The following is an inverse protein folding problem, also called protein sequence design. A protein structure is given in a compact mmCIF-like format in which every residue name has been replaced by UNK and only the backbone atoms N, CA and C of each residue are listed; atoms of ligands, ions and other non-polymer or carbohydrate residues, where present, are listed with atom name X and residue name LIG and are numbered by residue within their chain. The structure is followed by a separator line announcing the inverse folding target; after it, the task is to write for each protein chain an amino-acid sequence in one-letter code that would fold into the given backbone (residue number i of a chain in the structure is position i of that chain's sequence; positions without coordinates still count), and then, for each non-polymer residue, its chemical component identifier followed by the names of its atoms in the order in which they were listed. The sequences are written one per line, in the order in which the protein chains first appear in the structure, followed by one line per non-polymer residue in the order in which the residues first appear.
data_IF_681744084654
#
_entry.id   IF_681744084654
#
_cell.length_a   1.000
_cell.length_b   1.000
_cell.length_c   1.000
_cell.angle_alpha   90.00
_cell.angle_beta   90.00
_cell.angle_gamma   90.00
#
_symmetry.space_group_name_H-M   'P 1'
#
loop_
_entity.id
_entity.type
_entity.pdbx_description
1 polymer ?
#
# COMPACT_ATOMS: atom_id res chain seq x y z
N UNK A 1 16.79 -18.71 -2.95
CA UNK A 1 16.18 -18.50 -2.14
C UNK A 1 16.07 -17.26 -1.37
N UNK A 2 14.99 -17.01 -0.84
CA UNK A 2 15.07 -15.77 0.07
C UNK A 2 14.76 -16.11 1.10
N UNK A 3 15.82 -15.67 2.41
CA UNK A 3 15.55 -15.82 3.83
C UNK A 3 14.27 -16.10 4.49
N UNK A 4 14.79 -16.97 5.28
CA UNK A 4 13.47 -16.94 6.46
C UNK A 4 13.51 -16.67 8.04
N UNK A 5 12.76 -16.21 8.37
CA UNK A 5 12.97 -15.26 10.10
C UNK A 5 13.63 -16.88 10.77
N UNK A 6 13.26 -18.24 10.61
CA UNK A 6 14.41 -19.04 11.31
C UNK A 6 16.06 -19.33 10.88
N UNK A 7 16.43 -18.65 9.48
CA UNK A 7 17.38 -19.21 9.17
C UNK A 7 18.31 -17.76 9.57
N UNK A 8 17.73 -16.76 9.63
CA UNK A 8 17.59 -15.24 10.89
C UNK A 8 18.03 -15.82 12.46
N UNK A 9 17.80 -16.61 12.96
CA UNK A 9 17.52 -16.72 14.15
C UNK A 9 18.71 -18.01 14.58
N UNK A 10 18.90 -18.64 13.52
CA UNK A 10 19.92 -19.65 13.59
C UNK A 10 21.15 -19.32 12.94
N UNK A 11 20.86 -18.13 12.35
CA UNK A 11 22.66 -17.62 11.79
C UNK A 11 24.07 -17.42 13.00
N UNK A 12 24.83 -17.86 12.29
CA UNK A 12 26.03 -18.16 12.53
C UNK A 12 26.83 -17.62 12.40
N UNK A 13 27.49 -16.53 12.81
CA UNK A 13 28.39 -15.58 12.92
C UNK A 13 30.18 -15.80 13.03
N UNK A 14 31.38 -15.81 12.63
CA UNK A 14 32.71 -16.18 12.78
C UNK A 14 33.26 -15.08 13.47
N UNK A 15 33.97 -15.43 14.95
CA UNK A 15 34.32 -14.91 15.55
C UNK A 15 35.67 -14.21 14.69
N UNK A 16 35.83 -12.82 15.20
CA UNK A 16 36.90 -11.62 14.25
C UNK A 16 38.32 -12.50 15.10
N UNK A 17 39.41 -12.18 14.03
CA UNK A 17 41.02 -13.04 14.29
C UNK A 17 40.87 -12.35 15.54
N UNK A 18 42.46 -12.75 16.55
CA UNK A 18 42.49 -12.27 17.84
C UNK A 18 43.43 -10.59 17.36
N UNK A 19 42.44 -9.99 18.30
CA UNK A 19 43.35 -8.33 18.19
C UNK A 19 42.60 -7.42 16.70
N UNK A 20 41.06 -8.14 16.52
CA UNK A 20 39.95 -7.64 15.25
C UNK A 20 39.09 -6.66 15.90
N UNK A 21 38.65 -5.77 15.69
CA UNK A 21 37.55 -5.15 16.22
C UNK A 21 36.45 -5.88 15.39
N UNK A 22 35.20 -6.29 16.54
CA UNK A 22 33.84 -7.11 15.91
C UNK A 22 32.70 -6.18 16.61
N UNK A 23 31.56 -6.72 16.06
CA UNK A 23 30.18 -5.65 16.93
C UNK A 23 30.07 -7.24 17.93
N UNK A 24 29.15 -6.25 18.89
CA UNK A 24 29.29 -6.55 20.46
C UNK A 24 28.23 -8.03 19.92
N UNK A 25 28.29 -9.22 20.51
CA UNK A 25 27.74 -10.64 20.36
C UNK A 25 25.97 -10.01 20.61
N UNK A 26 25.94 -9.62 21.81
CA UNK A 26 24.58 -9.54 22.29
C UNK A 26 23.84 -8.23 21.75
N UNK A 27 24.21 -7.72 21.25
CA UNK A 27 23.97 -5.69 20.36
C UNK A 27 23.10 -7.00 19.16
N UNK A 28 24.18 -7.97 18.49
CA UNK A 28 23.86 -8.44 17.00
C UNK A 28 22.47 -9.69 17.42
N UNK A 29 22.74 -10.20 18.36
CA UNK A 29 21.61 -11.10 18.83
C UNK A 29 20.15 -10.57 19.35
N UNK A 30 19.99 -8.96 19.35
CA UNK A 30 19.04 -8.67 19.57
C UNK A 30 18.50 -7.72 18.62
N UNK A 31 19.60 -7.39 17.73
CA UNK A 31 18.93 -6.77 15.91
C UNK A 31 18.24 -8.14 15.38
N UNK A 32 18.81 -9.20 15.46
CA UNK A 32 17.93 -10.35 14.39
C UNK A 32 17.11 -10.43 14.87
N UNK A 33 16.75 -11.05 16.71
CA UNK A 33 15.29 -11.10 17.05
C UNK A 33 14.68 -10.23 16.30
N UNK A 34 15.01 -9.04 16.54
CA UNK A 34 13.91 -7.52 15.84
C UNK A 34 13.48 -7.92 14.68
N UNK A 35 14.92 -7.84 13.17
CA UNK A 35 14.83 -8.58 11.96
C UNK A 35 13.72 -9.77 12.34
N UNK A 36 14.06 -10.58 12.52
CA UNK A 36 12.86 -11.98 12.83
C UNK A 36 11.52 -11.95 12.62
N UNK A 37 11.47 -10.72 14.02
CA UNK A 37 9.77 -10.35 14.14
C UNK A 37 9.38 -9.85 13.52
N UNK A 38 10.21 -8.80 12.89
CA UNK A 38 9.66 -7.99 11.81
C UNK A 38 9.22 -8.21 10.13
N UNK A 39 9.94 -9.52 10.14
CA UNK A 39 10.22 -10.88 8.91
C UNK A 39 8.41 -11.32 9.20
N UNK A 40 8.48 -12.13 10.53
CA UNK A 40 7.10 -12.62 10.80
C UNK A 40 5.99 -11.89 10.84
N UNK A 41 6.32 -10.28 11.00
CA UNK A 41 4.77 -8.99 11.06
C UNK A 41 4.74 -9.15 9.44
N UNK A 42 6.06 -9.16 8.22
CA UNK A 42 5.63 -9.02 7.33
C UNK A 42 5.06 -9.84 6.15
N UNK A 43 5.59 -11.04 6.76
CA UNK A 43 5.02 -12.38 6.13
C UNK A 43 3.89 -12.51 6.67
N UNK A 44 3.50 -12.08 7.91
CA UNK A 44 1.57 -12.04 8.05
C UNK A 44 0.76 -11.15 7.34
N UNK A 45 1.27 -9.98 7.47
CA UNK A 45 0.97 -8.99 6.63
C UNK A 45 0.24 -9.67 5.08
N UNK A 46 1.50 -9.67 4.74
CA UNK A 46 1.46 -10.20 2.69
C UNK A 46 0.28 -11.53 2.98
N UNK A 47 0.65 -12.37 4.17
CA UNK A 47 -0.77 -13.45 3.72
C UNK A 47 -2.16 -12.57 3.80
N UNK A 48 -1.94 -12.13 4.84
CA UNK A 48 -3.59 -11.15 4.77
C UNK A 48 -3.89 -10.36 3.58
N UNK A 49 -3.54 -9.59 3.01
CA UNK A 49 -3.07 -8.88 1.53
C UNK A 49 -3.37 -9.77 0.82
N UNK A 50 -2.73 -10.74 0.66
CA UNK A 50 -3.17 -12.08 -0.77
C UNK A 50 -4.37 -12.33 -0.16
N UNK A 51 -4.64 -13.01 0.76
CA UNK A 51 -5.87 -13.24 1.11
C UNK A 51 -7.17 -12.48 0.79
N UNK A 52 -6.72 -11.53 1.04
CA UNK A 52 -8.02 -9.92 0.08
C UNK A 52 -8.09 -9.91 -0.69
N UNK A 53 -6.97 -10.18 -1.45
CA UNK A 53 -6.92 -10.02 -3.09
C UNK A 53 -7.59 -11.72 -3.67
N UNK A 54 -7.87 -12.21 -2.81
CA UNK A 54 -8.61 -13.78 -3.35
C UNK A 54 -9.32 -13.39 -2.91
N UNK A 55 -10.44 -13.27 -2.02
CA UNK A 55 -11.03 -12.91 -1.43
C UNK A 55 -12.56 -11.89 -1.72
N UNK A 56 -11.84 -10.70 -1.77
CA UNK A 56 -12.38 -9.71 -2.98
C UNK A 56 -11.89 -10.61 -4.55
N UNK A 57 -12.57 -11.29 -5.01
CA UNK A 57 -11.99 -12.29 -5.98
C UNK A 57 -12.53 -11.90 -7.17
N UNK A 58 -11.23 -10.85 -7.86
CA UNK A 58 -10.87 -10.25 -8.70
C UNK A 58 -11.18 -11.42 -9.76
N UNK A 59 -10.81 -12.59 -9.73
CA UNK A 59 -10.63 -13.68 -10.57
C UNK A 59 -12.34 -14.00 -11.17
N UNK A 60 -12.83 -14.01 -10.00
CA UNK A 60 -14.23 -14.81 -9.87
C UNK A 60 -15.21 -13.73 -10.65
N UNK A 61 -14.57 -12.07 -10.33
CA UNK A 61 -15.42 -10.93 -10.72
C UNK A 61 -15.64 -10.86 -11.72
N UNK A 62 -14.02 -10.95 -12.92
CA UNK A 62 -13.57 -11.20 -13.99
C UNK A 62 -14.44 -12.53 -14.47
N UNK A 63 -14.36 -13.39 -14.03
CA UNK A 63 -14.96 -14.66 -14.86
C UNK A 63 -16.65 -14.58 -14.66
N UNK A 64 -17.13 -13.39 -13.76
CA UNK A 64 -18.78 -13.25 -13.81
C UNK A 64 -18.72 -12.61 -15.18
N UNK A 65 -18.33 -11.14 -15.52
CA UNK A 65 -18.03 -10.57 -15.84
C UNK A 65 -17.95 -10.82 -17.46
N UNK A 66 -17.16 -11.86 -18.01
CA UNK A 66 -16.48 -12.46 -19.13
C UNK A 66 -17.89 -13.32 -19.65
N UNK A 67 -18.88 -13.88 -18.22
CA UNK A 67 -19.87 -14.83 -18.99
C UNK A 67 -21.20 -14.15 -19.32
N UNK A 68 -20.99 -12.69 -18.31
CA UNK A 68 -22.37 -11.78 -18.63
C UNK A 68 -21.99 -10.97 -20.34
N UNK A 69 -20.43 -10.77 -20.31
CA UNK A 69 -20.22 -10.55 -21.54
C UNK A 69 -20.58 -11.30 -22.91
N UNK A 70 -20.15 -12.83 -22.70
CA UNK A 70 -20.82 -13.61 -23.63
C UNK A 70 -21.87 -13.84 -23.79
N UNK A 71 -22.85 -13.60 -22.57
CA UNK A 71 -24.65 -13.88 -22.63
C UNK A 71 -25.18 -12.44 -23.23
N UNK A 72 -24.60 -10.81 -23.47
CA UNK A 72 -24.79 -10.47 -23.97
C UNK A 72 -25.00 -10.17 -25.41
N UNK A 73 -23.70 -10.99 -25.65
CA UNK A 73 -23.08 -11.17 -27.66
C UNK A 73 -24.09 -12.09 -27.95
N UNK A 74 -24.21 -13.65 -27.28
CA UNK A 74 -25.46 -14.11 -27.50
C UNK A 74 -26.68 -14.17 -27.80
N UNK A 75 -27.03 -13.28 -27.33
CA UNK A 75 -28.66 -12.26 -27.15
C UNK A 75 -28.49 -11.16 -28.14
N UNK A 76 -27.67 -11.07 -28.34
CA UNK A 76 -27.42 -9.68 -29.75
C UNK A 76 -27.35 -10.64 -31.00
N UNK A 77 -26.92 -11.84 -30.86
CA UNK A 77 -26.57 -12.62 -32.23
C UNK A 77 -28.33 -13.14 -32.52
N UNK A 78 -28.86 -13.66 -31.57
CA UNK A 78 -29.65 -14.17 -31.29
C UNK A 78 -31.04 -13.26 -32.09
N UNK A 79 -30.97 -11.97 -31.20
CA UNK A 79 -31.77 -10.90 -31.46
C UNK A 79 -31.66 -10.55 -33.40
N UNK A 80 -30.37 -10.37 -33.68
CA UNK A 80 -29.64 -10.49 -35.14
C UNK A 80 -30.64 -11.53 -36.03
N UNK A 81 -30.34 -12.82 -35.63
CA UNK A 81 -31.22 -13.72 -36.11
C UNK A 81 -32.77 -13.51 -36.74
N UNK A 82 -33.42 -13.19 -35.54
CA UNK A 82 -34.74 -13.26 -35.23
C UNK A 82 -35.45 -12.30 -36.39
N UNK A 83 -34.15 -11.24 -36.00
CA UNK A 83 -34.87 -9.94 -37.38
C UNK A 83 -34.62 -10.45 -38.90
N UNK A 84 -33.67 -11.24 -38.83
CA UNK A 84 -32.90 -11.81 -40.33
C UNK A 84 -34.40 -13.05 -40.94
N UNK A 85 -34.49 -13.48 -39.73
CA UNK A 85 -35.31 -14.47 -39.98
C UNK A 85 -36.85 -13.63 -40.42
N UNK A 86 -37.22 -12.43 -39.81
CA UNK A 86 -38.47 -12.01 -39.57
C UNK A 86 -38.40 -11.19 -41.12
N UNK A 87 -37.34 -10.33 -41.64
CA UNK A 87 -36.89 -10.01 -42.69
C UNK A 87 -37.23 -10.88 -44.33
N UNK A 88 -36.28 -12.23 -43.71
CA UNK A 88 -36.39 -13.09 -44.90
C UNK A 88 -37.84 -14.13 -45.15
N UNK A 89 -38.69 -14.10 -43.83
CA UNK A 89 -40.31 -14.69 -43.78
C UNK A 89 -41.30 -13.26 -44.71
N UNK A 90 -40.50 -12.24 -44.13
CA UNK A 90 -41.66 -10.95 -45.22
C UNK A 90 -41.18 -10.68 -46.62
N UNK A 91 -42.41 -11.44 -46.83
CA UNK A 91 -42.26 -11.38 -48.91
C UNK A 91 -41.81 -9.80 -48.93
N UNK A 92 -41.03 -9.55 -50.21
CA UNK A 92 -40.60 -8.03 -49.96
C UNK A 92 -41.75 -7.14 -50.32
N UNK A 93 -42.21 -6.74 -49.54
CA UNK A 93 -42.91 -5.29 -49.27
C UNK A 93 -42.08 -4.51 -50.57
N UNK A 94 -43.24 -4.82 -51.89
CA UNK A 94 -42.64 -3.72 -52.83
C UNK A 94 -42.74 -2.64 -51.96
N UNK A 95 -41.49 -2.00 -51.60
CA UNK A 95 -41.27 -0.28 -51.46
C UNK A 95 -40.77 0.38 -52.61
N UNK A 96 -41.91 0.18 -53.68
CA UNK A 96 -42.09 0.88 -55.15
C UNK A 96 -42.80 2.30 -54.50
N UNK A 97 -42.94 2.42 -53.14
CA UNK A 97 -43.71 3.92 -52.38
C UNK A 97 -42.48 4.43 -52.03
N UNK A 98 -42.10 5.61 -52.93
CA UNK A 98 -41.15 6.55 -52.29
C UNK A 98 -41.17 7.54 -50.74
N UNK A 99 -42.31 7.05 -50.29
CA UNK A 99 -43.30 8.02 -48.92
C UNK A 99 -42.53 6.85 -48.06
N UNK A 100 -42.98 5.97 -47.92
CA UNK A 100 -42.54 4.53 -46.57
C UNK A 100 -41.15 4.31 -46.86
N UNK A 101 -40.36 4.52 -47.95
CA UNK A 101 -38.62 4.21 -47.50
C UNK A 101 -38.04 5.40 -46.93
N UNK A 102 -39.18 6.56 -47.30
CA UNK A 102 -38.76 8.32 -46.40
C UNK A 102 -38.63 8.07 -44.91
N UNK A 103 -40.11 8.10 -44.95
CA UNK A 103 -40.58 7.73 -43.47
C UNK A 103 -39.29 6.55 -42.62
N UNK A 104 -39.30 5.53 -43.34
CA UNK A 104 -38.01 4.54 -42.58
C UNK A 104 -36.86 4.87 -42.46
N UNK A 105 -36.14 5.63 -43.37
CA UNK A 105 -34.80 6.31 -43.12
C UNK A 105 -34.96 7.41 -42.40
N UNK A 106 -36.11 8.28 -41.98
CA UNK A 106 -36.13 9.44 -40.83
C UNK A 106 -36.09 8.39 -39.53
N UNK A 107 -37.23 7.61 -39.17
CA UNK A 107 -36.92 6.93 -38.33
C UNK A 107 -35.60 6.25 -37.92
N UNK A 108 -34.95 5.42 -38.88
CA UNK A 108 -33.43 4.93 -38.62
C UNK A 108 -32.75 6.30 -38.47
N UNK A 109 -32.58 7.16 -38.99
CA UNK A 109 -31.98 8.16 -38.35
C UNK A 109 -32.00 9.29 -37.41
N UNK A 110 -33.78 9.17 -36.76
CA UNK A 110 -33.89 9.56 -35.78
C UNK A 110 -33.15 8.72 -33.92
N UNK A 111 -33.85 7.13 -34.63
CA UNK A 111 -32.84 6.22 -33.43
C UNK A 111 -31.78 6.42 -33.19
N UNK A 112 -30.49 6.52 -34.42
CA UNK A 112 -29.07 6.54 -34.24
C UNK A 112 -28.44 7.96 -33.86
N UNK A 113 -29.54 9.15 -34.04
CA UNK A 113 -29.12 10.35 -33.29
C UNK A 113 -29.94 9.74 -31.88
N UNK A 114 -30.49 9.31 -31.42
CA UNK A 114 -31.07 9.36 -29.95
C UNK A 114 -29.68 8.08 -29.87
N UNK A 115 -29.59 6.63 -30.03
CA UNK A 115 -28.53 6.52 -29.19
C UNK A 115 -26.89 7.00 -29.40
N UNK A 116 -26.69 7.64 -30.24
CA UNK A 116 -25.43 8.79 -30.22
C UNK A 116 -25.74 9.73 -29.23
N UNK A 117 -26.97 10.09 -29.58
CA UNK A 117 -27.00 11.13 -27.71
C UNK A 117 -27.55 10.47 -26.18
N UNK A 118 -27.16 9.23 -26.17
CA UNK A 118 -27.37 8.47 -24.84
C UNK A 118 -26.26 8.07 -25.00
N UNK A 119 -25.14 7.78 -25.73
CA UNK A 119 -23.74 7.20 -25.85
C UNK A 119 -22.79 8.51 -25.39
N UNK A 120 -23.40 9.71 -25.60
CA UNK A 120 -22.49 10.75 -25.55
C UNK A 120 -22.57 10.82 -24.11
N UNK A 121 -24.23 10.83 -23.37
CA UNK A 121 -24.51 11.43 -22.44
C UNK A 121 -23.65 10.16 -21.44
N UNK A 122 -23.46 9.34 -21.43
CA UNK A 122 -23.04 7.92 -20.34
C UNK A 122 -21.99 8.68 -20.51
N UNK A 123 -21.07 8.51 -21.79
CA UNK A 123 -19.29 8.71 -21.20
C UNK A 123 -19.39 10.08 -21.20
N UNK A 124 -20.21 10.82 -21.45
CA UNK A 124 -20.02 12.45 -20.15
C UNK A 124 -20.13 12.01 -18.37
N UNK A 125 -21.22 11.33 -18.02
CA UNK A 125 -21.37 10.86 -16.98
C UNK A 125 -19.96 9.64 -16.48
N UNK A 126 -19.57 9.41 -16.84
CA UNK A 126 -18.27 8.41 -16.72
C UNK A 126 -16.68 9.33 -16.59
N UNK A 127 -16.81 10.19 -17.51
CA UNK A 127 -15.85 11.06 -17.20
C UNK A 127 -15.79 11.69 -16.30
N UNK A 128 -17.42 12.39 -15.61
CA UNK A 128 -17.45 13.42 -14.56
C UNK A 128 -17.48 12.15 -13.57
N UNK A 129 -17.80 11.46 -13.57
CA UNK A 129 -17.39 10.21 -12.20
C UNK A 129 -16.22 10.05 -12.09
N UNK A 130 -15.49 9.98 -12.98
CA UNK A 130 -13.72 9.27 -13.19
C UNK A 130 -13.40 10.44 -12.53
N UNK A 131 -13.24 11.40 -13.13
CA UNK A 131 -12.84 12.79 -12.31
C UNK A 131 -13.26 12.87 -10.70
N UNK A 132 -14.02 12.81 -10.40
CA UNK A 132 -14.47 13.05 -8.89
C UNK A 132 -13.49 11.83 -8.22
N UNK A 133 -13.66 10.51 -8.66
CA UNK A 133 -13.22 9.75 -8.03
C UNK A 133 -11.80 9.74 -7.66
N UNK A 134 -11.02 10.98 -8.72
CA UNK A 134 -9.22 10.54 -9.29
C UNK A 134 -9.15 11.48 -7.74
N UNK A 135 -10.05 12.53 -7.60
CA UNK A 135 -9.77 13.98 -7.31
C UNK A 135 -10.00 13.49 -5.96
N UNK A 136 -11.20 12.81 -5.17
CA UNK A 136 -11.00 12.32 -4.09
C UNK A 136 -9.78 10.97 -3.46
N UNK A 137 -9.44 10.12 -4.51
CA UNK A 137 -8.70 10.02 -4.14
C UNK A 137 -7.14 10.31 -4.11
N UNK A 138 -6.85 11.46 -5.31
CA UNK A 138 -5.70 12.42 -5.13
C UNK A 138 -5.70 13.55 -3.15
N UNK A 139 -6.87 13.90 -3.06
CA UNK A 139 -7.51 14.12 -1.58
C UNK A 139 -7.00 13.23 -0.39
N UNK A 140 -7.12 12.56 -0.65
CA UNK A 140 -6.97 11.23 0.83
C UNK A 140 -5.56 10.46 0.65
N UNK A 141 -5.24 10.89 -0.89
CA UNK A 141 -3.69 10.43 -0.89
C UNK A 141 -2.68 11.51 0.12
N UNK A 142 -3.17 12.89 -0.70
CA UNK A 142 -2.58 13.95 0.26
C UNK A 142 -2.62 13.88 1.51
N UNK A 143 -3.78 13.96 2.40
CA UNK A 143 -3.75 13.83 3.86
C UNK A 143 -3.46 12.77 4.35
N UNK A 144 -3.34 11.40 4.11
CA UNK A 144 -1.94 10.28 4.38
C UNK A 144 -1.17 11.11 4.59
N UNK A 145 -0.45 11.45 2.92
CA UNK A 145 1.23 11.77 3.59
C UNK A 145 1.69 12.59 3.87
N UNK A 146 0.92 14.13 4.69
CA UNK A 146 0.72 15.08 5.67
C UNK A 146 0.77 14.11 7.00
N UNK A 147 -0.28 13.92 7.32
CA UNK A 147 -0.20 12.70 8.68
C UNK A 147 1.03 12.18 8.90
N UNK A 148 1.30 11.27 7.42
CA UNK A 148 2.74 10.23 8.23
C UNK A 148 3.85 11.37 8.17
N UNK A 149 4.10 12.46 7.57
CA UNK A 149 4.60 13.28 8.01
C UNK A 149 4.96 13.87 8.80
N UNK A 150 3.71 14.23 9.48
CA UNK A 150 3.60 14.80 10.93
C UNK A 150 4.17 13.70 12.08
N UNK A 151 2.99 12.72 12.18
CA UNK A 151 3.48 11.95 13.13
C UNK A 151 5.04 11.04 12.71
N UNK A 152 6.10 11.18 11.87
CA UNK A 152 7.14 11.28 11.52
C UNK A 152 7.90 12.35 12.29
N UNK A 153 7.50 13.37 12.16
CA UNK A 153 8.31 14.56 12.67
C UNK A 153 8.02 14.77 14.30
N UNK A 154 7.38 14.31 14.98
CA UNK A 154 6.71 14.04 15.93
C UNK A 154 7.65 13.08 16.73
N UNK A 155 7.94 12.15 16.36
CA UNK A 155 8.56 10.71 16.44
C UNK A 155 9.91 11.04 16.44
N UNK A 156 10.82 11.82 15.64
CA UNK A 156 11.74 12.22 15.38
C UNK A 156 12.19 13.20 16.24
N UNK A 157 11.32 14.34 16.46
CA UNK A 157 11.43 15.44 17.87
C UNK A 157 11.71 14.96 19.13
N UNK A 158 10.59 13.89 19.51
CA UNK A 158 10.94 12.67 20.80
C UNK A 158 11.97 12.22 20.74
N UNK A 159 12.39 11.50 19.97
CA UNK A 159 13.91 11.01 20.00
C UNK A 159 15.08 11.82 20.20
N UNK A 160 15.16 12.84 19.58
CA UNK A 160 15.90 14.21 19.48
C UNK A 160 15.40 14.80 21.44
N UNK A 161 14.26 14.88 21.73
CA UNK A 161 14.64 15.09 23.15
C UNK A 161 14.78 13.89 24.26
N UNK A 162 14.75 12.85 23.94
CA UNK A 162 15.32 12.13 24.47
C UNK A 162 16.82 11.49 24.61
N UNK A 163 17.10 11.67 23.71
CA UNK A 163 19.00 11.95 23.40
C UNK A 163 18.97 13.13 24.49
N UNK A 164 18.50 13.99 24.28
CA UNK A 164 19.39 15.51 25.16
C UNK A 164 19.08 15.18 26.59
N UNK A 165 18.23 14.40 27.00
CA UNK A 165 17.84 14.54 28.69
C UNK A 165 18.67 13.28 28.81
N UNK A 166 19.18 12.13 27.88
CA UNK A 166 20.01 10.98 28.34
C UNK A 166 21.47 11.64 28.44
N UNK A 167 21.89 12.92 26.94
CA UNK A 167 23.28 13.47 27.15
C UNK A 167 23.43 14.41 28.36
N UNK A 168 22.59 15.15 29.32
CA UNK A 168 22.60 15.85 30.18
C UNK A 168 22.12 15.02 31.32
N UNK A 169 21.71 13.38 31.88
CA UNK A 169 22.44 12.76 32.99
C UNK A 169 23.12 12.24 32.55
N UNK A 170 24.38 12.06 31.51
CA UNK A 170 25.45 11.24 31.48
C UNK A 170 26.39 12.03 31.87
N UNK A 171 26.33 13.52 31.47
CA UNK A 171 26.87 14.35 31.99
C UNK A 171 26.97 14.89 33.29
N UNK A 172 25.34 14.90 34.38
CA UNK A 172 25.45 15.29 35.59
C UNK A 172 25.91 13.80 36.45
N UNK A 173 26.15 12.59 36.35
CA UNK A 173 26.89 11.33 36.17
C UNK A 173 28.52 11.44 36.40
N UNK A 174 28.63 12.13 35.24
CA UNK A 174 30.38 12.14 34.90
C UNK A 174 30.73 13.34 35.98
N UNK A 175 30.24 14.46 36.40
CA UNK A 175 30.64 15.09 37.25
C UNK A 175 30.17 14.65 38.80
N UNK A 176 29.40 13.72 38.73
CA UNK A 176 29.31 13.08 40.10
C UNK A 176 30.85 12.34 40.22
N UNK A 177 30.91 11.24 39.77
CA UNK A 177 31.92 10.49 39.74
C UNK A 177 33.26 11.36 39.55
N UNK A 178 33.59 12.63 38.71
CA UNK A 178 34.85 13.26 39.06
C UNK A 178 34.71 14.03 40.45
N UNK A 179 33.54 14.42 41.24
CA UNK A 179 33.92 14.92 42.03
C UNK A 179 33.77 13.40 43.87
N UNK A 180 33.43 12.53 43.54
CA UNK A 180 33.61 11.68 44.73
C UNK A 180 34.84 10.94 44.63
N UNK A 181 35.81 10.96 43.14
CA UNK A 181 37.35 10.50 42.85
C UNK A 181 37.87 12.10 43.63
N UNK A 182 37.70 12.51 43.57
CA UNK A 182 38.43 13.64 44.29
C UNK A 182 38.23 14.33 45.64
N UNK A 183 36.78 13.61 46.67
CA UNK A 183 36.54 13.37 47.89
C UNK A 183 37.16 12.20 48.41
N UNK A 184 37.42 10.82 47.71
CA UNK A 184 38.50 9.96 48.13
C UNK A 184 39.82 9.91 47.83
N UNK A 185 40.04 10.81 46.89
CA UNK A 185 41.62 11.15 46.53
C UNK A 185 42.28 12.15 48.11
N UNK A 186 41.32 13.21 48.28
CA UNK A 186 41.82 13.58 49.81
C UNK A 186 41.37 12.87 50.42
N UNK A 187 40.22 11.99 51.04
CA UNK A 187 40.49 11.26 52.36
C UNK A 187 41.52 10.80 52.55
N UNK A 188 42.02 9.73 51.21
CA UNK A 188 43.29 9.31 51.36
C UNK A 188 44.29 9.64 51.58
N UNK A 189 44.55 10.98 51.25
CA UNK A 189 45.56 12.11 51.29
C UNK A 189 46.12 12.51 53.08
N UNK A 190 44.53 12.76 52.90
CA UNK A 190 44.50 13.24 54.86
C UNK A 190 45.15 12.23 55.97
N UNK A 191 44.37 10.71 55.66
CA UNK A 191 44.67 9.94 56.11
C UNK A 191 46.01 8.93 56.35
N UNK A 192 46.93 9.25 55.34
CA UNK A 192 47.96 9.08 55.20
C UNK A 192 49.00 9.99 55.85
N UNK A 193 48.25 11.50 55.97
CA UNK A 193 49.35 12.77 56.46
C UNK A 193 49.43 12.10 57.69
N UNK A 194 47.92 11.80 58.43
CA UNK A 194 47.75 11.34 60.17
C UNK A 194 48.46 10.10 60.29
N UNK A 195 48.82 9.29 59.83
CA UNK A 195 49.85 8.39 59.96
C UNK A 195 51.68 8.62 59.98
N UNK A 196 51.92 9.67 59.18
CA UNK A 196 53.45 10.02 58.65
C UNK A 196 53.59 10.79 59.86
N UNK A 197 52.73 11.51 60.49
CA UNK A 197 53.00 12.87 60.85
C UNK A 197 53.26 11.98 62.49
#
# INVERSE_FOLDING_TARGET
MPLTPAEVHSAAFRRPRPGGLGYHEDDVDAFLDDVADEMLRLAAENRTLSDRLTHEDLAERIRRLEVECLRSQEHALALQAELEQLRAAQAPVRLDDPRMLEVARRNADEYVAEARREAEALVEHATTKAGQLVSEAQLRASTIVADARHAHAEAVSGIEAQRAAALDEIGELTELVERRRTEIAEAISGRLRDLTG
#
